data_IF_423258645553
#
_entry.id   IF_423258645553
#
_cell.length_a   1.000
_cell.length_b   1.000
_cell.length_c   1.000
_cell.angle_alpha   90.00
_cell.angle_beta   90.00
_cell.angle_gamma   90.00
#
_symmetry.space_group_name_H-M   'P 1'
#
loop_
_entity.id
_entity.type
_entity.pdbx_description
1 polymer ?
#
# COMPACT_ATOMS: atom_id res chain seq x y z
N UNK A 1 3.20 24.44 -30.00
CA UNK A 1 2.96 24.40 -28.96
C UNK A 1 3.13 23.03 -28.23
N UNK A 2 4.17 23.06 -27.73
CA UNK A 2 4.25 21.44 -26.69
C UNK A 2 3.00 21.32 -25.99
N UNK A 3 2.90 20.34 -26.06
CA UNK A 3 1.42 20.27 -24.52
C UNK A 3 2.62 19.18 -23.63
N UNK A 4 3.21 20.02 -22.76
CA UNK A 4 3.97 19.75 -21.76
C UNK A 4 2.79 18.21 -21.05
N UNK A 5 2.75 17.52 -21.38
CA UNK A 5 1.39 16.15 -20.80
C UNK A 5 2.57 16.30 -19.31
N UNK A 6 2.19 17.05 -18.36
CA UNK A 6 3.00 16.09 -17.10
C UNK A 6 2.38 14.81 -16.80
N UNK A 7 2.87 14.06 -16.66
CA UNK A 7 3.20 12.25 -16.45
C UNK A 7 1.62 12.34 -15.37
N UNK A 8 1.33 11.16 -15.47
CA UNK A 8 0.32 10.92 -14.10
C UNK A 8 1.11 10.28 -13.04
N UNK A 9 0.36 10.96 -12.03
CA UNK A 9 1.05 10.55 -10.63
C UNK A 9 1.33 9.29 -10.53
N UNK A 10 0.48 8.47 -10.85
CA UNK A 10 0.48 6.56 -11.18
C UNK A 10 1.51 6.27 -12.18
N UNK A 11 1.91 7.16 -13.23
CA UNK A 11 3.18 6.87 -13.88
C UNK A 11 4.47 6.85 -13.52
N UNK A 12 4.68 7.65 -12.22
CA UNK A 12 6.20 8.38 -11.80
C UNK A 12 6.86 7.05 -10.45
N UNK A 13 7.80 7.01 -10.97
CA UNK A 13 8.37 6.17 -9.90
C UNK A 13 8.72 6.55 -8.65
N UNK A 14 8.77 5.48 -7.62
CA UNK A 14 8.95 6.40 -6.33
C UNK A 14 10.05 7.21 -6.08
N UNK A 15 10.96 7.21 -7.17
CA UNK A 15 11.98 7.89 -6.60
C UNK A 15 11.59 9.78 -7.37
N UNK A 16 10.94 9.67 -8.33
CA UNK A 16 9.89 10.84 -8.82
C UNK A 16 9.46 11.25 -7.74
N UNK A 17 8.50 10.50 -7.43
CA UNK A 17 7.83 10.97 -6.79
C UNK A 17 8.10 11.69 -5.59
N UNK A 18 9.22 11.19 -4.91
CA UNK A 18 9.76 11.62 -3.67
C UNK A 18 10.55 12.87 -4.11
N UNK A 19 11.14 12.92 -5.26
CA UNK A 19 11.62 14.59 -5.59
C UNK A 19 10.78 15.26 -5.93
N UNK A 20 9.05 15.24 -6.42
CA UNK A 20 8.17 16.09 -6.42
C UNK A 20 7.68 16.58 -5.07
N UNK A 21 7.88 15.75 -4.26
CA UNK A 21 7.33 15.47 -2.84
C UNK A 21 8.23 16.75 -2.17
N UNK A 22 9.58 16.42 -2.31
CA UNK A 22 10.10 17.47 -1.48
C UNK A 22 10.61 18.35 -2.36
N UNK A 23 10.37 19.00 -3.63
CA UNK A 23 10.03 19.89 -4.27
C UNK A 23 8.95 20.89 -3.67
N UNK A 24 7.91 20.09 -3.17
CA UNK A 24 6.44 20.60 -3.18
C UNK A 24 5.76 21.82 -4.18
N UNK A 25 6.52 20.13 -5.52
CA UNK A 25 5.99 20.53 -6.54
C UNK A 25 3.68 19.99 -6.62
N UNK A 26 3.88 18.68 -5.27
CA UNK A 26 2.67 18.12 -5.03
C UNK A 26 2.95 18.03 -3.37
N UNK A 27 1.38 18.03 -3.32
CA UNK A 27 1.70 17.45 -2.06
C UNK A 27 1.52 16.27 -1.36
N UNK A 28 1.99 15.45 -0.29
CA UNK A 28 1.70 14.10 -0.24
C UNK A 28 -0.09 13.93 -0.22
N UNK A 29 -1.02 14.73 0.49
CA UNK A 29 -2.37 14.82 0.41
C UNK A 29 -2.82 14.48 -0.88
N UNK A 30 -2.59 15.19 -1.70
CA UNK A 30 -3.00 14.97 -3.29
C UNK A 30 -2.48 13.73 -3.87
N UNK A 31 -1.07 13.09 -3.63
CA UNK A 31 -0.90 11.56 -4.04
C UNK A 31 -1.49 10.63 -3.36
N UNK A 32 -1.63 10.65 -1.91
CA UNK A 32 -2.03 9.96 -1.21
C UNK A 32 -3.44 9.77 -1.58
N UNK A 33 -4.44 10.89 -2.19
CA UNK A 33 -5.80 10.74 -2.52
C UNK A 33 -5.97 10.46 -3.94
N UNK A 34 -4.70 10.19 -4.73
CA UNK A 34 -5.22 10.38 -5.88
C UNK A 34 -4.63 8.21 -6.17
N UNK A 35 -3.61 7.80 -5.36
CA UNK A 35 -3.73 6.32 -5.15
C UNK A 35 -4.92 5.70 -4.66
N UNK A 36 -5.66 6.53 -3.20
CA UNK A 36 -6.78 6.30 -2.64
C UNK A 36 -7.89 5.90 -3.73
N UNK A 37 -8.19 7.08 -4.70
CA UNK A 37 -9.41 6.92 -5.99
C UNK A 37 -9.15 6.07 -7.06
N UNK A 38 -7.66 5.62 -7.24
CA UNK A 38 -7.16 4.24 -8.26
C UNK A 38 -7.67 3.03 -7.26
N UNK A 39 -7.07 2.76 -6.60
CA UNK A 39 -7.50 1.43 -5.36
C UNK A 39 -9.12 1.52 -5.50
N UNK A 40 -10.09 2.72 -5.26
CA UNK A 40 -11.61 2.45 -5.16
C UNK A 40 -11.29 2.01 -6.52
N UNK A 41 -11.58 2.66 -7.79
CA UNK A 41 -11.90 2.65 -9.31
C UNK A 41 -11.44 1.00 -9.47
N UNK A 42 -10.84 0.22 -8.84
CA UNK A 42 -10.00 -0.97 -9.62
C UNK A 42 -10.51 -1.79 -8.68
N UNK A 43 -11.32 -1.74 -7.77
CA UNK A 43 -11.51 -2.94 -6.37
C UNK A 43 -12.19 -4.42 -7.08
N UNK A 44 -12.73 -4.41 -8.48
CA UNK A 44 -12.47 -5.49 -8.82
C UNK A 44 -11.73 -6.74 -9.21
N UNK A 45 -10.17 -6.14 -9.27
CA UNK A 45 -8.89 -6.83 -8.82
C UNK A 45 -8.54 -7.46 -7.80
N UNK A 46 -9.12 -7.21 -6.16
CA UNK A 46 -9.21 -7.84 -5.34
C UNK A 46 -7.91 -7.73 -4.56
N UNK A 47 -7.48 -6.83 -4.89
CA UNK A 47 -5.72 -6.54 -4.47
C UNK A 47 -5.68 -5.75 -2.89
N UNK A 48 -6.33 -5.20 -2.32
CA UNK A 48 -6.72 -4.81 -1.07
C UNK A 48 -7.94 -5.22 0.11
N UNK A 49 -7.22 -5.73 0.92
CA UNK A 49 -7.92 -6.11 2.07
C UNK A 49 -8.75 -5.38 2.95
N UNK A 50 -7.79 -4.03 3.06
CA UNK A 50 -8.37 -3.34 4.00
C UNK A 50 -7.47 -1.76 3.61
N UNK A 51 -8.67 -0.84 3.72
CA UNK A 51 -8.26 0.31 3.58
C UNK A 51 -8.75 1.65 4.84
N UNK A 52 -8.77 2.31 5.21
CA UNK A 52 -8.83 3.39 5.61
C UNK A 52 -8.20 4.59 5.37
N UNK A 53 -9.08 5.62 4.52
CA UNK A 53 -8.90 6.73 3.99
C UNK A 53 -8.39 7.95 4.98
N UNK A 54 -9.37 7.81 5.78
CA UNK A 54 -9.12 8.97 6.73
C UNK A 54 -7.68 8.81 7.60
N UNK A 55 -7.80 7.69 7.95
CA UNK A 55 -6.27 7.37 8.56
C UNK A 55 -4.74 7.56 7.56
N UNK A 56 -5.44 7.56 6.51
CA UNK A 56 -4.06 7.25 5.54
C UNK A 56 -3.66 8.70 5.06
N UNK A 57 -4.84 9.47 4.96
CA UNK A 57 -5.16 10.94 4.27
C UNK A 57 -4.40 11.98 5.97
N UNK A 58 -4.72 11.41 6.87
CA UNK A 58 -4.08 11.87 8.19
C UNK A 58 -2.35 11.66 8.21
N UNK A 59 -1.94 10.85 8.19
CA UNK A 59 -0.47 10.63 7.56
C UNK A 59 -0.03 11.22 6.63
N UNK A 60 -0.71 11.28 5.67
CA UNK A 60 -0.36 12.41 4.51
C UNK A 60 -0.06 13.72 4.70
N UNK A 61 -1.44 14.36 5.61
CA UNK A 61 -1.59 15.87 6.20
C UNK A 61 0.16 15.94 6.85
N UNK A 62 0.58 14.60 8.09
CA UNK A 62 1.44 15.06 8.87
C UNK A 62 2.76 15.11 7.97
N UNK A 63 2.91 14.34 6.50
CA UNK A 63 4.18 14.44 6.07
C UNK A 63 4.28 15.93 5.30
N UNK A 64 3.00 16.16 4.91
CA UNK A 64 3.14 17.51 4.15
C UNK A 64 3.70 18.53 5.27
N UNK A 65 3.64 18.69 6.58
CA UNK A 65 3.71 19.45 8.01
C UNK A 65 5.42 19.13 8.19
N UNK A 66 6.21 17.63 7.69
CA UNK A 66 7.62 17.45 8.20
C UNK A 66 8.47 18.09 6.81
N UNK A 67 7.83 17.98 6.12
CA UNK A 67 8.27 18.66 4.42
C UNK A 67 8.24 19.99 4.49
N UNK A 68 7.38 20.88 5.21
CA UNK A 68 7.26 22.59 5.38
C UNK A 68 7.92 22.76 6.29
N UNK A 69 8.64 21.92 7.33
CA UNK A 69 9.20 21.94 8.51
C UNK A 69 10.45 21.60 8.25
N UNK A 70 11.12 21.53 7.26
CA UNK A 70 12.63 20.43 6.71
C UNK A 70 13.07 19.23 8.03
N UNK A 71 12.49 18.52 8.12
CA UNK A 71 12.34 17.56 9.16
C UNK A 71 11.77 16.08 8.37
N UNK A 72 11.62 15.89 7.25
CA UNK A 72 10.87 15.08 6.72
C UNK A 72 12.67 14.07 5.93
N UNK A 73 11.77 12.70 6.24
CA UNK A 73 12.53 11.52 5.97
C UNK A 73 12.39 11.48 4.46
N UNK A 74 13.69 10.16 4.08
CA UNK A 74 14.02 10.01 2.15
C UNK A 74 12.95 9.93 1.67
N UNK A 75 11.98 9.48 1.74
CA UNK A 75 10.79 8.94 1.08
C UNK A 75 9.54 9.84 1.85
N UNK A 76 9.11 10.73 2.61
CA UNK A 76 8.09 11.59 3.06
C UNK A 76 7.40 11.90 1.99
N UNK A 77 6.16 11.23 2.54
CA UNK A 77 4.89 11.84 1.77
C UNK A 77 4.61 10.02 0.84
N UNK A 78 5.54 9.31 0.22
CA UNK A 78 5.58 8.97 -1.10
C UNK A 78 4.46 7.38 -0.40
N UNK A 79 3.48 7.12 -1.15
CA UNK A 79 2.22 6.56 -0.28
C UNK A 79 3.11 4.70 -0.93
N UNK A 80 2.95 3.68 0.21
CA UNK A 80 3.10 2.91 -0.03
C UNK A 80 2.12 1.34 0.49
N UNK A 81 2.01 0.36 0.12
CA UNK A 81 0.79 -0.82 0.50
C UNK A 81 1.75 -1.95 1.07
N UNK A 82 0.91 -2.57 2.26
CA UNK A 82 1.90 -3.75 2.83
C UNK A 82 0.95 -5.05 2.44
N UNK A 83 2.01 -5.62 2.44
CA UNK A 83 1.24 -7.39 2.08
C UNK A 83 0.86 -7.56 3.98
N UNK A 84 0.02 -8.52 3.34
CA UNK A 84 -1.28 -8.38 4.92
C UNK A 84 -0.86 -9.77 5.75
N UNK A 85 0.78 -10.54 5.59
CA UNK A 85 1.29 -10.71 6.66
C UNK A 85 2.41 -10.23 7.84
N UNK A 86 2.48 -8.90 7.06
CA UNK A 86 2.86 -7.54 8.02
C UNK A 86 2.13 -6.73 9.46
N UNK A 87 2.59 -7.29 10.31
CA UNK A 87 1.96 -6.32 11.76
C UNK A 87 2.10 -4.92 11.39
N UNK A 88 0.45 -4.43 11.46
CA UNK A 88 0.52 -3.14 11.68
C UNK A 88 -0.83 -2.42 12.92
N UNK A 89 -0.40 -1.81 13.44
CA UNK A 89 -1.64 -1.06 14.28
C UNK A 89 -2.46 0.04 13.88
N UNK A 90 -2.24 -0.09 12.51
CA UNK A 90 -3.54 1.11 11.95
C UNK A 90 -4.84 0.13 11.37
N UNK A 91 -4.21 -0.99 10.47
CA UNK A 91 -5.04 -2.01 9.94
C UNK A 91 -5.08 -2.93 10.55
N UNK A 92 -6.11 -4.27 10.71
CA UNK A 92 -5.40 -5.33 10.91
C UNK A 92 -4.77 -6.16 10.28
N UNK A 93 -4.52 -6.95 10.59
CA UNK A 93 -3.07 -8.14 10.54
C UNK A 93 -4.09 -9.15 10.15
N UNK A 94 -4.30 -10.15 8.86
CA UNK A 94 -5.80 -11.23 8.81
C UNK A 94 -4.61 -12.17 8.49
N UNK A 95 -3.03 -12.25 8.14
CA UNK A 95 -2.49 -13.15 6.84
C UNK A 95 -3.13 -13.89 6.00
N UNK A 96 -4.26 -13.24 4.98
CA UNK A 96 -5.07 -13.78 4.11
C UNK A 96 -5.89 -14.90 5.32
N UNK A 97 -5.89 -15.33 6.69
CA UNK A 97 -6.99 -16.19 7.35
C UNK A 97 -7.74 -15.62 8.12
N UNK A 98 -9.59 -16.52 8.18
CA UNK A 98 -10.32 -16.17 8.73
C UNK A 98 -10.04 -16.09 10.64
N UNK A 99 -8.90 -17.16 11.03
CA UNK A 99 -8.12 -16.86 12.34
C UNK A 99 -7.71 -15.95 12.50
N UNK A 100 -7.37 -15.24 11.87
CA UNK A 100 -6.97 -13.68 12.52
C UNK A 100 -7.65 -12.49 12.06
N UNK A 101 -9.32 -12.49 11.74
CA UNK A 101 -10.50 -12.15 11.61
C UNK A 101 -10.49 -11.33 12.62
N UNK A 102 -9.93 -10.00 12.31
CA UNK A 102 -10.44 -8.49 13.32
C UNK A 102 -8.94 -8.88 14.19
N UNK A 103 -8.05 -9.89 13.72
CA UNK A 103 -6.91 -9.31 14.98
C UNK A 103 -5.96 -7.66 14.83
N UNK A 104 -6.22 -6.90 15.65
CA UNK A 104 -5.59 -5.59 16.26
C UNK A 104 -4.38 -5.99 16.95
N UNK A 105 -2.87 -5.87 16.05
CA UNK A 105 -1.43 -5.69 16.21
C UNK A 105 -1.39 -4.23 17.37
N UNK A 106 -0.33 -4.93 18.34
CA UNK A 106 0.08 -3.61 19.49
C UNK A 106 1.13 -2.92 19.06
N UNK A 107 1.62 -3.20 17.93
CA UNK A 107 2.37 -2.90 17.21
C UNK A 107 2.72 -2.78 15.82
N UNK A 108 3.89 -2.13 15.30
CA UNK A 108 3.91 -2.78 13.90
C UNK A 108 5.13 -3.37 14.06
N UNK A 109 5.19 -3.76 12.67
CA UNK A 109 6.76 -5.22 12.46
C UNK A 109 7.22 -4.30 11.86
N UNK A 110 8.61 -4.53 12.10
CA UNK A 110 10.29 -3.29 12.11
C UNK A 110 10.30 -2.85 10.77
N UNK A 111 9.99 -3.71 9.68
CA UNK A 111 9.55 -3.10 8.26
C UNK A 111 8.61 -1.86 8.18
N UNK A 112 7.74 -2.18 8.83
CA UNK A 112 6.45 -1.01 8.56
C UNK A 112 7.21 0.52 8.92
N UNK A 113 7.50 -0.23 10.25
CA UNK A 113 7.97 1.04 11.25
C UNK A 113 9.14 1.84 10.53
N UNK A 114 10.33 1.38 9.61
CA UNK A 114 10.92 1.60 9.16
C UNK A 114 11.11 2.31 7.75
N UNK A 115 9.77 2.05 7.35
CA UNK A 115 9.32 2.34 5.92
C UNK A 115 8.00 3.60 6.43
N UNK A 116 7.73 3.74 7.09
CA UNK A 116 6.91 4.47 7.91
C UNK A 116 7.86 5.87 8.62
N UNK A 117 6.73 6.17 9.13
CA UNK A 117 7.52 7.95 10.39
C UNK A 117 8.29 7.05 11.48
N UNK A 118 8.45 5.46 12.07
CA UNK A 118 8.96 4.85 13.53
C UNK A 118 8.25 4.90 14.18
N UNK A 119 8.29 4.44 15.40
CA UNK A 119 7.64 4.06 16.43
C UNK A 119 8.36 5.31 17.41
N UNK A 120 7.45 5.42 18.47
CA UNK A 120 7.79 6.60 19.34
C UNK A 120 9.34 6.17 20.32
N UNK A 121 10.52 6.58 20.03
CA UNK A 121 11.65 6.52 20.97
C UNK A 121 12.58 5.95 20.02
N UNK A 122 12.04 5.63 18.47
CA UNK A 122 13.06 5.04 17.89
C UNK A 122 13.50 5.66 16.46
N UNK A 123 14.55 5.61 16.28
CA UNK A 123 14.80 6.35 14.57
C UNK A 123 13.75 7.06 13.88
N UNK A 124 13.46 8.07 13.01
CA UNK A 124 12.63 8.67 11.90
C UNK A 124 13.04 7.32 10.84
N UNK A 125 11.48 7.01 10.57
CA UNK A 125 11.81 6.08 9.09
C UNK A 125 11.69 7.06 8.33
N UNK A 126 11.65 6.51 7.26
CA UNK A 126 11.44 6.55 5.64
C UNK A 126 10.77 7.30 5.57
N UNK A 127 9.30 8.06 6.21
CA UNK A 127 8.67 9.02 6.13
C UNK A 127 7.04 8.50 5.09
N UNK A 128 7.33 7.68 4.59
CA UNK A 128 6.10 6.46 3.85
C UNK A 128 4.78 6.48 4.21
N UNK A 129 4.14 6.84 3.82
CA UNK A 129 2.36 6.54 3.57
C UNK A 129 1.46 5.66 4.00
N UNK A 130 1.00 5.07 4.67
CA UNK A 130 0.38 3.58 4.15
C UNK A 130 -0.66 4.04 3.59
N UNK A 131 -1.23 2.90 2.83
CA UNK A 131 -2.56 3.09 1.71
C UNK A 131 -3.41 2.12 2.07
N UNK A 132 -2.95 1.28 2.57
CA UNK A 132 -3.37 -0.41 3.21
C UNK A 132 -3.28 -1.43 3.58
N UNK A 133 -3.49 -2.59 3.39
CA UNK A 133 -3.33 -4.03 3.65
C UNK A 133 -3.41 -4.65 2.08
N UNK A 134 -2.73 -5.28 1.41
CA UNK A 134 -2.71 -5.97 0.35
C UNK A 134 -2.96 -7.76 0.63
N UNK A 135 -3.92 -8.15 -0.09
CA UNK A 135 -4.23 -9.65 -0.09
C UNK A 135 -3.11 -10.32 0.11
N UNK A 136 -3.29 -11.53 0.54
CA UNK A 136 -2.24 -12.72 0.64
C UNK A 136 -2.75 -13.88 0.48
N UNK A 137 -2.03 -15.42 0.23
CA UNK A 137 -2.49 -16.42 0.62
C UNK A 137 -2.35 -16.46 1.86
N UNK A 138 -2.82 -17.66 2.49
CA UNK A 138 -3.03 -17.72 3.67
C UNK A 138 -1.93 -18.30 4.70
N UNK A 139 -1.57 -17.21 5.33
CA UNK A 139 -0.21 -17.23 6.31
C UNK A 139 1.06 -17.31 5.23
N UNK A 140 0.81 -17.05 3.93
CA UNK A 140 1.73 -16.74 3.18
C UNK A 140 2.16 -18.19 2.33
N UNK A 141 1.42 -19.17 2.50
CA UNK A 141 1.51 -20.36 1.91
C UNK A 141 1.05 -20.64 0.89
N UNK A 142 1.47 -20.09 -0.06
CA UNK A 142 0.66 -20.16 -1.27
C UNK A 142 1.58 -19.56 -2.66
N UNK A 143 1.10 -19.85 -3.74
CA UNK A 143 1.72 -19.31 -4.54
C UNK A 143 0.57 -19.01 -5.63
N UNK A 144 -0.52 -18.50 -5.88
CA UNK A 144 -1.76 -18.37 -6.89
C UNK A 144 -2.46 -17.26 -6.29
N UNK A 145 -2.09 -16.94 -4.86
CA UNK A 145 -3.55 -15.99 -4.37
C UNK A 145 -4.58 -16.01 -4.69
N UNK A 146 -5.23 -17.60 -4.43
CA UNK A 146 -6.47 -17.90 -5.01
C UNK A 146 -7.44 -17.89 -3.60
N UNK A 147 -6.92 -17.71 -2.57
CA UNK A 147 -7.29 -17.43 -1.51
C UNK A 147 -8.67 -16.03 -1.05
N UNK A 148 -9.36 -16.92 -0.96
CA UNK A 148 -10.70 -16.01 -0.57
C UNK A 148 -11.26 -16.01 0.74
N UNK A 149 -10.66 -16.29 1.89
CA UNK A 149 -11.05 -16.41 3.59
C UNK A 149 -11.43 -14.93 4.14
N UNK A 150 -10.19 -14.22 3.25
CA UNK A 150 -10.46 -12.46 3.77
C UNK A 150 -11.39 -11.54 2.75
N UNK A 151 -12.47 -10.91 2.60
CA UNK A 151 -13.03 -10.62 1.54
C UNK A 151 -12.17 -9.37 0.85
N UNK A 152 -11.80 -8.78 -0.24
CA UNK A 152 -11.44 -7.61 -0.60
C UNK A 152 -12.21 -6.35 -0.45
N UNK A 153 -11.48 -5.31 -0.26
CA UNK A 153 -12.25 -4.36 0.19
C UNK A 153 -13.12 -3.53 -1.25
N UNK A 154 -14.23 -3.41 -0.87
CA UNK A 154 -15.39 -3.07 -1.70
C UNK A 154 -16.15 -4.10 -2.47
N UNK A 155 -15.86 -5.71 -1.85
CA UNK A 155 -16.84 -6.86 -2.47
C UNK A 155 -17.35 -7.39 -1.31
N UNK A 156 -18.39 -7.74 -1.34
CA UNK A 156 -19.58 -8.65 -0.65
C UNK A 156 -19.91 -10.39 -1.06
N UNK A 157 -18.44 -10.66 -2.00
CA UNK A 157 -18.55 -12.08 -2.03
C UNK A 157 -16.65 -12.45 -2.40
N UNK A 158 -16.83 -13.89 -2.05
CA UNK A 158 -15.16 -14.13 -1.90
C UNK A 158 -14.18 -14.05 -3.12
N UNK A 159 -13.92 -13.23 -3.56
CA UNK A 159 -12.82 -12.59 -5.06
C UNK A 159 -11.12 -12.57 -4.83
N UNK A 160 -10.98 -13.99 -5.92
CA UNK A 160 -9.47 -14.21 -5.25
C UNK A 160 -8.71 -12.66 -6.39
N UNK A 161 -7.26 -12.26 -5.65
CA UNK A 161 -6.99 -11.53 -6.49
C UNK A 161 -6.50 -12.06 -8.52
N UNK A 162 -6.96 -10.72 -8.81
CA UNK A 162 -6.86 -10.72 -10.35
C UNK A 162 -5.45 -10.43 -11.16
N UNK A 163 -4.81 -11.08 -11.87
CA UNK A 163 -3.80 -10.65 -12.55
C UNK A 163 -4.03 -9.46 -13.47
N UNK A 164 -3.53 -8.34 -13.61
CA UNK A 164 -4.30 -7.39 -14.28
C UNK A 164 -3.60 -7.28 -15.63
N UNK A 165 -3.13 -8.22 -15.67
CA UNK A 165 -2.56 -8.54 -17.53
C UNK A 165 -3.25 -9.14 -18.38
N UNK A 166 -4.02 -10.22 -17.24
CA UNK A 166 -5.25 -11.14 -17.94
C UNK A 166 -5.88 -11.23 -16.68
N UNK A 167 -7.73 -10.72 -16.44
CA UNK A 167 -8.20 -11.39 -15.21
C UNK A 167 -8.79 -12.43 -14.92
N UNK A 168 -8.02 -13.63 -16.06
CA UNK A 168 -8.04 -14.59 -15.98
C UNK A 168 -7.31 -15.60 -15.55
N UNK A 169 -6.55 -15.19 -15.32
CA UNK A 169 -5.07 -16.07 -14.59
C UNK A 169 -4.59 -15.30 -13.38
N UNK A 170 -4.17 -16.00 -12.72
CA UNK A 170 -3.43 -15.53 -11.26
C UNK A 170 -1.95 -14.56 -11.07
N UNK A 171 -2.26 -13.82 -9.82
CA UNK A 171 -1.29 -12.77 -10.31
C UNK A 171 0.20 -13.23 -9.65
N UNK A 172 0.26 -14.90 -9.31
CA UNK A 172 1.03 -15.25 -8.55
C UNK A 172 0.75 -14.98 -7.01
N UNK A 173 1.88 -15.80 -6.01
CA UNK A 173 1.68 -15.70 -4.73
C UNK A 173 2.88 -15.99 -4.15
N UNK A 174 3.03 -15.58 -2.68
CA UNK A 174 2.07 -15.11 -1.39
C UNK A 174 1.83 -14.04 -1.63
N UNK A 175 2.72 -13.08 -2.15
CA UNK A 175 2.31 -11.78 -2.33
C UNK A 175 1.78 -11.38 -3.57
N UNK A 176 0.26 -12.06 -4.07
CA UNK A 176 -0.36 -11.17 -5.35
C UNK A 176 -1.05 -10.53 -5.47
N UNK A 177 -2.12 -9.78 -3.89
CA UNK A 177 -2.59 -8.51 -3.74
C UNK A 177 -1.27 -7.40 -4.20
N UNK A 178 -0.11 -7.42 -3.76
CA UNK A 178 1.20 -6.51 -3.81
C UNK A 178 1.52 -6.75 -5.05
N UNK A 179 1.67 -7.78 -5.84
CA UNK A 179 2.18 -8.15 -7.25
C UNK A 179 0.86 -6.95 -8.10
N UNK A 180 -0.28 -7.04 -7.93
CA UNK A 180 -1.28 -6.44 -8.50
C UNK A 180 -1.62 -5.41 -8.29
N UNK A 181 -1.35 -4.89 -7.06
CA UNK A 181 -1.26 -3.47 -6.78
C UNK A 181 -0.27 -2.74 -7.07
N UNK A 182 0.93 -2.87 -7.50
CA UNK A 182 1.83 -2.38 -8.32
C UNK A 182 1.54 -2.36 -9.69
N UNK A 183 1.38 -3.34 -10.39
CA UNK A 183 1.12 -3.61 -11.86
C UNK A 183 -0.14 -2.85 -12.07
N UNK A 184 -0.82 -2.64 -11.58
CA UNK A 184 -1.63 -1.73 -11.85
C UNK A 184 -1.90 -0.52 -11.70
N UNK A 185 -0.73 -0.12 -11.03
CA UNK A 185 -0.73 1.48 -10.13
C UNK A 185 -1.85 1.59 -9.36
N UNK A 186 -1.88 1.06 -8.88
CA UNK A 186 -2.68 0.98 -6.98
C UNK A 186 -2.24 1.55 -6.10
N UNK A 187 -0.86 1.46 -6.29
CA UNK A 187 0.08 1.95 -4.91
C UNK A 187 1.86 1.93 -5.69
N UNK A 188 2.22 3.08 -5.78
CA UNK A 188 3.63 3.11 -6.45
C UNK A 188 4.79 2.01 -5.96
N UNK A 189 4.35 1.42 -4.49
CA UNK A 189 5.66 0.41 -4.13
C UNK A 189 4.22 -0.78 -2.97
N UNK A 190 4.85 -1.45 -2.81
CA UNK A 190 4.31 -2.65 -1.95
C UNK A 190 5.54 -3.67 -1.46
N UNK A 191 5.16 -4.13 -0.14
CA UNK A 191 5.71 -4.80 0.46
C UNK A 191 5.41 -6.35 0.27
N UNK A 192 6.31 -6.90 0.03
CA UNK A 192 6.50 -8.68 -0.40
C UNK A 192 6.56 -9.25 0.57
N UNK A 193 6.65 -10.87 0.73
CA UNK A 193 7.68 -11.85 1.03
C UNK A 193 8.41 -12.29 -0.13
N UNK A 194 9.19 -13.29 0.50
CA UNK A 194 9.68 -14.44 -0.40
C UNK A 194 10.85 -15.79 0.18
N UNK A 195 9.54 -16.74 0.56
CA UNK A 195 10.37 -18.11 1.25
C UNK A 195 10.86 -19.39 0.40
N UNK A 196 11.11 -18.89 -1.14
CA UNK A 196 12.03 -19.53 -1.66
C UNK A 196 10.97 -20.08 -2.99
N UNK A 197 10.43 -19.00 -3.44
CA UNK A 197 9.95 -19.03 -5.08
C UNK A 197 9.99 -18.23 -6.01
#
# INVERSE_FOLDING_TARGET
>A
MSTNTSAALHDLTVSALARQLQQRQVSAVEVAQHFLDRAQAHQALGAYVAIDAPATLAQAQAADARLAAGTAGPLEGVPLAHKDIFATRQFPTTAGSRMLAGYQSPFDATVVSRLGIGAPGEPVGAGMVTLGKLSCDEFAMGSANENVAVPAVGTTAPTPVRNPWDPQRVPGGSSGGSAAAVAARLAPAATGTDTGG
#
